data_IF_157952083845
#
_entry.id   IF_157952083845
#
_cell.length_a   1.000
_cell.length_b   1.000
_cell.length_c   1.000
_cell.angle_alpha   90.00
_cell.angle_beta   90.00
_cell.angle_gamma   90.00
#
_symmetry.space_group_name_H-M   'P 1'
#
loop_
_entity.id
_entity.type
_entity.pdbx_description
1 polymer ?
#
# COMPACT_ATOMS: atom_id res chain seq x y z
N UNK A 1 29.74 -4.19 10.45
CA UNK A 1 30.18 -4.13 9.09
C UNK A 1 29.54 -3.12 7.93
N UNK A 2 29.88 -1.93 7.36
CA UNK A 2 29.21 -0.95 6.48
C UNK A 2 29.37 -2.21 5.13
N UNK A 3 28.80 -2.40 4.47
CA UNK A 3 28.16 -3.17 3.51
C UNK A 3 28.99 -2.26 2.51
N UNK A 4 30.00 -2.20 1.83
CA UNK A 4 29.84 -1.37 0.99
C UNK A 4 29.86 -1.54 -0.86
N UNK A 5 29.94 -2.54 -0.89
CA UNK A 5 29.63 -3.58 -2.09
C UNK A 5 28.80 -4.98 -1.75
N UNK A 6 27.75 -5.33 -2.76
CA UNK A 6 27.02 -6.23 -3.19
C UNK A 6 27.25 -6.71 -4.78
N UNK A 7 28.21 -7.76 -4.78
CA UNK A 7 28.33 -8.37 -6.14
C UNK A 7 28.55 -7.02 -7.44
N UNK A 8 28.24 -6.64 -8.26
CA UNK A 8 27.94 -5.65 -9.12
C UNK A 8 27.98 -4.41 -8.79
N UNK A 9 27.19 -4.00 -7.22
CA UNK A 9 26.58 -3.20 -6.78
C UNK A 9 26.79 -2.31 -5.59
N UNK A 10 26.99 -1.15 -5.53
CA UNK A 10 27.02 -0.07 -4.54
C UNK A 10 26.32 -0.04 -3.92
N UNK A 11 26.10 0.01 -2.37
CA UNK A 11 25.63 0.19 -1.71
C UNK A 11 25.72 2.02 -1.23
N UNK A 12 24.63 2.38 -1.54
CA UNK A 12 24.57 3.94 -1.14
C UNK A 12 24.03 4.07 -0.08
N UNK A 13 22.92 3.81 0.38
CA UNK A 13 22.13 4.21 1.67
C UNK A 13 21.30 2.67 2.25
N UNK A 14 21.10 2.57 3.69
CA UNK A 14 20.43 2.02 3.99
C UNK A 14 18.54 2.70 4.44
N UNK A 15 17.95 2.17 3.67
CA UNK A 15 15.84 2.75 3.53
C UNK A 15 15.20 2.65 4.76
N UNK A 16 15.78 1.12 4.51
CA UNK A 16 14.71 0.52 6.03
C UNK A 16 15.49 -0.87 6.61
N UNK A 17 14.74 -0.84 7.85
CA UNK A 17 15.65 -2.68 8.45
C UNK A 17 14.37 -2.53 9.30
N UNK A 18 13.70 -4.12 9.27
CA UNK A 18 12.62 -5.06 10.18
C UNK A 18 13.70 -6.38 10.71
N UNK A 19 13.07 -6.40 11.65
CA UNK A 19 13.99 -7.98 12.44
C UNK A 19 14.42 -8.88 11.79
N UNK A 20 13.74 -9.11 10.53
CA UNK A 20 14.14 -10.14 9.53
C UNK A 20 14.84 -9.96 8.08
N UNK A 21 14.62 -8.64 7.51
CA UNK A 21 14.80 -7.74 6.64
C UNK A 21 15.29 -6.44 6.45
N UNK A 22 16.24 -6.01 5.52
CA UNK A 22 16.96 -4.74 5.39
C UNK A 22 16.63 -4.43 4.16
N UNK A 23 16.57 -3.19 3.66
CA UNK A 23 16.37 -2.48 2.55
C UNK A 23 17.10 -1.51 2.24
N UNK A 24 18.18 -1.62 1.40
CA UNK A 24 19.33 -0.86 0.61
C UNK A 24 19.02 -0.13 -0.84
N UNK A 25 19.65 1.44 -0.71
CA UNK A 25 19.77 1.86 -2.03
C UNK A 25 21.16 1.07 -2.79
N UNK A 26 20.62 0.61 -3.76
CA UNK A 26 21.82 0.54 -4.31
C UNK A 26 21.70 0.56 -5.90
N UNK A 27 23.48 0.87 -6.49
CA UNK A 27 23.91 1.39 -8.06
C UNK A 27 24.50 0.19 -8.09
N UNK A 28 23.60 0.40 -9.63
CA UNK A 28 24.81 -0.98 -10.45
C UNK A 28 25.58 -0.02 -11.35
N UNK A 29 27.30 -0.48 -11.45
CA UNK A 29 28.58 -0.01 -12.08
C UNK A 29 28.10 0.36 -13.36
N UNK A 30 27.68 -0.86 -13.56
CA UNK A 30 27.55 -0.09 -15.54
C UNK A 30 26.97 0.50 -16.24
N UNK A 31 26.19 1.07 -15.62
CA UNK A 31 24.94 1.86 -16.21
C UNK A 31 24.57 3.11 -15.24
N UNK A 32 25.23 3.26 -13.62
CA UNK A 32 24.77 4.11 -12.94
C UNK A 32 23.23 4.21 -12.16
N UNK A 33 22.35 2.89 -12.58
CA UNK A 33 21.29 2.72 -12.00
C UNK A 33 21.10 2.37 -10.89
N UNK A 34 20.47 3.41 -10.34
CA UNK A 34 19.86 2.98 -9.09
C UNK A 34 18.51 2.00 -8.76
N UNK A 35 18.71 1.14 -7.63
CA UNK A 35 17.73 -0.01 -7.47
C UNK A 35 17.71 0.21 -5.97
N UNK A 36 16.15 -0.77 -5.39
CA UNK A 36 15.87 -1.00 -4.13
C UNK A 36 16.35 -2.41 -3.41
N UNK A 37 16.80 -2.81 -3.17
CA UNK A 37 17.29 -4.13 -2.29
C UNK A 37 16.94 -5.07 -1.36
N UNK A 38 15.79 -5.60 -0.88
CA UNK A 38 15.36 -6.23 -0.02
C UNK A 38 16.41 -7.49 0.03
N UNK A 39 17.20 -7.21 1.56
CA UNK A 39 17.73 -8.74 2.16
C UNK A 39 16.74 -9.01 2.83
N UNK A 40 16.42 -10.46 3.21
CA UNK A 40 16.17 -11.61 3.80
C UNK A 40 16.94 -12.61 4.42
N UNK A 41 17.01 -12.30 5.60
CA UNK A 41 17.93 -13.07 6.36
C UNK A 41 17.24 -14.19 6.69
N UNK A 42 17.67 -15.59 6.85
CA UNK A 42 17.11 -16.81 7.17
C UNK A 42 17.72 -17.52 8.57
N UNK A 43 17.61 -17.26 9.44
CA UNK A 43 18.20 -17.75 10.56
C UNK A 43 17.59 -19.32 11.37
N UNK A 44 16.30 -19.74 10.76
CA UNK A 44 15.99 -20.70 11.05
C UNK A 44 14.51 -21.10 10.54
N UNK A 45 13.94 -22.37 11.08
CA UNK A 45 12.44 -22.52 10.42
C UNK A 45 12.11 -21.63 10.41
N UNK A 46 11.65 -20.94 11.53
CA UNK A 46 10.66 -19.20 12.23
C UNK A 46 10.55 -18.57 10.57
N UNK A 47 12.02 -18.15 10.11
CA UNK A 47 11.97 -17.34 9.27
C UNK A 47 11.43 -17.96 8.23
N UNK A 48 11.09 -19.06 7.61
CA UNK A 48 10.72 -19.43 6.24
C UNK A 48 9.71 -18.86 5.71
N UNK A 49 8.95 -18.28 6.51
CA UNK A 49 7.90 -17.48 6.17
C UNK A 49 7.92 -15.69 5.48
N UNK A 50 9.44 -15.49 5.82
CA UNK A 50 9.68 -14.49 5.20
C UNK A 50 9.83 -14.33 3.78
N UNK A 51 11.20 -16.06 3.85
CA UNK A 51 11.17 -16.18 2.45
C UNK A 51 10.25 -16.38 1.41
N UNK A 52 8.94 -17.09 2.13
CA UNK A 52 7.58 -17.23 1.11
C UNK A 52 7.31 -15.73 0.98
N UNK A 53 6.99 -15.19 1.63
CA UNK A 53 6.86 -13.68 1.36
C UNK A 53 7.64 -12.98 0.25
N UNK A 54 9.26 -12.94 0.30
CA UNK A 54 9.77 -12.29 -0.76
C UNK A 54 9.40 -13.21 -2.02
N UNK A 55 9.29 -14.69 -2.14
CA UNK A 55 8.88 -15.37 -3.50
C UNK A 55 7.47 -14.96 -3.96
N UNK A 56 6.58 -15.04 -2.95
CA UNK A 56 5.03 -14.16 -3.30
C UNK A 56 5.32 -13.06 -3.80
N UNK A 57 6.19 -12.34 -3.14
CA UNK A 57 6.33 -10.76 -3.91
C UNK A 57 6.98 -10.65 -5.17
N UNK A 58 7.91 -11.45 -5.24
CA UNK A 58 8.58 -11.57 -6.61
C UNK A 58 7.84 -12.26 -8.12
N UNK A 59 6.85 -13.61 -7.14
CA UNK A 59 6.06 -13.49 -8.59
C UNK A 59 4.58 -12.86 -8.55
N UNK A 60 4.06 -11.98 -7.66
CA UNK A 60 2.86 -10.64 -7.59
C UNK A 60 3.69 -10.05 -9.14
N UNK A 61 4.75 -9.53 -8.65
CA UNK A 61 5.75 -8.60 -8.63
C UNK A 61 5.94 -8.93 -10.65
N UNK A 62 6.37 -9.74 -10.77
CA UNK A 62 6.15 -10.59 -12.05
C UNK A 62 4.97 -10.59 -13.19
N UNK A 63 3.73 -10.29 -12.69
CA UNK A 63 2.36 -10.25 -12.86
C UNK A 63 1.86 -8.72 -13.35
N UNK A 64 3.00 -7.67 -12.88
CA UNK A 64 2.12 -6.59 -12.98
C UNK A 64 3.19 -5.69 -13.70
N UNK A 65 2.83 -4.88 -14.51
CA UNK A 65 3.34 -3.53 -15.61
C UNK A 65 2.53 -2.62 -15.55
N UNK A 66 2.67 -1.23 -14.54
CA UNK A 66 1.72 -0.45 -14.18
C UNK A 66 2.66 1.04 -13.42
N UNK A 67 2.71 2.11 -14.04
CA UNK A 67 3.58 3.02 -14.09
C UNK A 67 2.91 3.88 -12.06
N UNK A 68 1.95 3.20 -11.79
CA UNK A 68 1.89 3.76 -10.17
C UNK A 68 1.89 2.11 -9.77
N UNK A 69 2.53 0.90 -9.67
CA UNK A 69 3.08 -0.10 -9.17
C UNK A 69 4.53 -0.29 -9.35
N UNK A 70 5.39 -0.84 -8.22
CA UNK A 70 6.65 -0.97 -8.15
C UNK A 70 6.82 -2.16 -9.31
N UNK A 71 8.08 -1.73 -9.85
CA UNK A 71 8.99 -2.99 -10.18
C UNK A 71 9.30 -4.10 -8.85
N UNK A 72 9.36 -5.31 -9.48
CA UNK A 72 10.25 -6.23 -8.66
C UNK A 72 10.75 -6.57 -10.66
N UNK A 73 12.34 -6.83 -10.02
CA UNK A 73 12.90 -7.12 -11.39
C UNK A 73 13.86 -8.60 -11.22
N UNK A 74 14.32 -8.74 -9.73
CA UNK A 74 14.92 -10.30 -9.73
C UNK A 74 14.44 -11.05 -7.98
N UNK A 75 14.46 -12.28 -7.98
CA UNK A 75 14.92 -13.00 -7.05
C UNK A 75 16.20 -13.50 -7.01
N UNK A 76 17.19 -13.08 -5.94
CA UNK A 76 17.96 -14.53 -5.85
C UNK A 76 17.72 -15.11 -4.37
N UNK A 77 18.25 -16.47 -4.26
CA UNK A 77 18.40 -16.93 -3.02
C UNK A 77 19.32 -17.61 -3.01
N UNK A 78 20.00 -17.30 -1.70
CA UNK A 78 21.71 -17.81 -1.48
C UNK A 78 21.56 -19.07 0.18
N UNK A 79 22.39 -19.98 -0.34
CA UNK A 79 22.56 -21.14 0.92
C UNK A 79 23.23 -22.21 0.26
N UNK A 80 23.62 -23.16 0.96
CA UNK A 80 23.75 -24.40 0.96
C UNK A 80 23.12 -25.64 0.66
N UNK A 81 23.38 -26.54 -0.38
CA UNK A 81 22.35 -28.05 -0.64
C UNK A 81 21.97 -28.45 0.40
N UNK A 82 22.92 -28.78 1.15
CA UNK A 82 22.74 -29.61 2.79
C UNK A 82 21.99 -28.28 3.52
N UNK A 83 22.28 -27.83 3.74
CA UNK A 83 21.71 -26.72 5.01
C UNK A 83 20.34 -25.01 4.54
N UNK A 84 20.15 -25.48 3.57
CA UNK A 84 18.81 -24.67 3.18
C UNK A 84 19.25 -23.36 2.75
N UNK A 85 18.33 -22.56 2.43
CA UNK A 85 18.26 -20.97 1.85
C UNK A 85 18.78 -20.09 3.09
N UNK A 86 19.90 -19.32 3.58
CA UNK A 86 20.53 -18.47 3.99
C UNK A 86 19.94 -17.29 4.41
N UNK A 87 19.79 -16.71 2.72
CA UNK A 87 19.48 -15.44 2.99
C UNK A 87 18.12 -15.41 1.02
N UNK A 88 17.41 -14.31 0.97
CA UNK A 88 16.74 -14.01 0.33
C UNK A 88 17.34 -12.51 -0.40
N UNK A 89 17.35 -12.12 -1.51
CA UNK A 89 18.03 -11.09 -2.31
C UNK A 89 16.94 -10.39 -3.39
N UNK A 90 16.06 -9.98 -3.03
CA UNK A 90 14.84 -9.12 -3.99
C UNK A 90 15.08 -7.63 -4.59
N UNK A 91 15.63 -7.65 -5.78
CA UNK A 91 16.07 -6.46 -6.35
C UNK A 91 14.80 -5.79 -6.92
N UNK A 92 14.22 -4.42 -6.46
CA UNK A 92 12.86 -4.05 -6.98
C UNK A 92 13.67 -2.18 -7.25
N UNK A 93 12.79 -1.80 -7.80
CA UNK A 93 12.39 0.00 -8.52
C UNK A 93 12.78 0.63 -7.02
N UNK A 94 14.06 1.43 -7.27
CA UNK A 94 14.26 2.30 -6.26
C UNK A 94 13.45 3.76 -6.53
N UNK A 95 12.31 3.99 -6.06
CA UNK A 95 11.16 5.22 -5.96
C UNK A 95 11.90 6.29 -5.03
N UNK A 96 12.47 7.47 -5.35
CA UNK A 96 12.72 8.36 -4.83
C UNK A 96 11.65 9.27 -4.26
N UNK A 97 11.28 9.04 -2.59
CA UNK A 97 10.21 10.26 -2.30
C UNK A 97 10.15 9.79 -0.95
N UNK A 98 9.17 9.86 -0.33
CA UNK A 98 8.73 9.46 0.89
C UNK A 98 7.51 8.07 1.19
N UNK A 99 7.55 7.55 1.91
CA UNK A 99 6.15 6.85 2.20
C UNK A 99 5.02 8.22 2.64
N UNK A 100 3.66 8.05 2.56
CA UNK A 100 2.84 8.86 2.69
C UNK A 100 2.56 8.85 4.30
N UNK A 101 2.75 7.61 5.08
CA UNK A 101 2.91 8.13 6.18
C UNK A 101 3.15 8.93 6.83
N UNK A 102 4.54 9.47 6.97
CA UNK A 102 5.80 10.65 7.25
C UNK A 102 4.95 11.86 6.55
N UNK A 103 3.93 12.17 5.55
CA UNK A 103 3.69 13.58 4.90
C UNK A 103 2.87 13.95 5.74
N UNK A 104 2.87 15.54 6.13
CA UNK A 104 1.77 16.23 6.45
C UNK A 104 0.75 16.33 5.32
N UNK A 105 -0.59 16.61 5.89
CA UNK A 105 -1.36 16.81 4.89
C UNK A 105 -1.42 17.67 3.64
N UNK A 106 -1.63 16.79 2.71
CA UNK A 106 -1.34 17.27 1.15
C UNK A 106 -2.33 18.38 0.96
N UNK A 107 -1.98 19.62 -0.06
CA UNK A 107 -3.59 20.16 -0.42
C UNK A 107 -4.17 19.73 -1.69
N UNK A 108 -5.63 19.26 -1.39
CA UNK A 108 -6.53 18.73 -1.67
C UNK A 108 -6.50 18.56 -3.25
N UNK A 109 -6.13 19.23 -4.19
CA UNK A 109 -6.11 19.17 -5.39
C UNK A 109 -4.53 17.91 -5.25
N UNK A 110 -3.88 17.89 -5.16
CA UNK A 110 -2.57 17.36 -5.05
C UNK A 110 -3.19 15.94 -4.13
N UNK A 111 -3.53 15.98 -2.98
CA UNK A 111 -4.46 15.06 -2.56
C UNK A 111 -5.07 14.01 -3.53
N UNK A 112 -5.99 14.20 -4.05
CA UNK A 112 -7.02 14.03 -5.23
C UNK A 112 -6.32 13.09 -6.21
N UNK A 113 -5.35 14.30 -6.81
CA UNK A 113 -4.68 13.24 -8.07
C UNK A 113 -3.63 12.24 -7.74
N UNK A 114 -2.96 12.21 -6.55
CA UNK A 114 -2.13 10.72 -5.83
C UNK A 114 -3.40 9.78 -5.67
N UNK A 115 -4.24 10.03 -4.99
CA UNK A 115 -5.31 8.82 -4.39
C UNK A 115 -5.89 8.19 -5.81
N UNK A 116 -6.24 9.31 -7.38
CA UNK A 116 -6.38 9.00 -8.24
C UNK A 116 -5.66 7.63 -8.85
N UNK A 117 -4.17 8.08 -8.89
CA UNK A 117 -3.31 6.92 -9.15
C UNK A 117 -3.12 6.10 -8.60
N UNK A 118 -2.97 5.88 -7.29
CA UNK A 118 -3.13 4.87 -6.44
C UNK A 118 -4.29 3.47 -6.96
N UNK A 119 -5.62 4.35 -6.96
CA UNK A 119 -6.57 3.44 -7.54
C UNK A 119 -6.56 2.88 -8.80
N UNK A 120 -6.06 3.66 -9.77
CA UNK A 120 -5.75 3.24 -11.11
C UNK A 120 -4.82 1.76 -10.78
N UNK A 121 -3.59 2.30 -10.29
CA UNK A 121 -2.78 0.93 -9.83
C UNK A 121 -3.42 -0.36 -9.15
N UNK A 122 -4.30 -0.22 -8.76
CA UNK A 122 -5.11 -0.83 -7.87
C UNK A 122 -6.00 -1.58 -8.85
N UNK A 123 -7.06 -0.87 -9.88
CA UNK A 123 -7.83 -1.36 -10.67
C UNK A 123 -6.63 -2.04 -11.84
N UNK A 124 -5.03 -2.29 -11.94
CA UNK A 124 -4.55 -2.90 -12.80
C UNK A 124 -4.41 -4.11 -11.89
N UNK A 125 -4.19 -3.95 -11.09
CA UNK A 125 -4.22 -5.19 -9.97
C UNK A 125 -4.59 -6.22 -9.99
N UNK A 126 -6.21 -5.55 -9.72
CA UNK A 126 -7.62 -6.09 -10.01
C UNK A 126 -8.29 -6.59 -11.42
N UNK A 127 -7.72 -6.25 -12.38
CA UNK A 127 -7.78 -6.55 -13.16
C UNK A 127 -6.55 -8.08 -14.00
N UNK A 128 -5.36 -8.17 -13.01
CA UNK A 128 -4.77 -9.33 -13.28
C UNK A 128 -5.52 -10.58 -12.16
N UNK A 129 -6.11 -9.93 -11.86
CA UNK A 129 -6.47 -11.17 -10.25
C UNK A 129 -5.76 -11.28 -9.18
N UNK A 130 -5.26 -10.03 -9.00
CA UNK A 130 -4.67 -9.64 -7.74
C UNK A 130 -5.23 -8.52 -6.79
N UNK A 131 -5.36 -8.81 -5.41
CA UNK A 131 -5.57 -7.82 -4.65
C UNK A 131 -4.35 -7.58 -3.79
N UNK A 132 -3.83 -6.38 -3.35
CA UNK A 132 -2.93 -5.94 -2.85
C UNK A 132 -3.18 -6.22 -1.15
N UNK A 133 -4.34 -6.43 -0.46
CA UNK A 133 -4.38 -6.92 0.97
C UNK A 133 -4.10 -5.98 1.96
N UNK A 134 -3.28 -5.00 1.72
CA UNK A 134 -2.58 -4.37 2.90
C UNK A 134 -2.00 -2.81 2.52
N UNK A 135 -3.03 -2.60 1.94
CA UNK A 135 -3.19 -1.01 1.56
C UNK A 135 -3.01 -0.03 2.70
N UNK A 136 -2.31 0.98 2.75
CA UNK A 136 -1.84 1.35 3.83
C UNK A 136 -0.97 3.12 3.36
N UNK A 137 -0.49 3.90 4.16
CA UNK A 137 0.07 4.93 3.61
C UNK A 137 1.84 4.43 3.68
N UNK A 138 2.01 3.85 4.35
CA UNK A 138 3.49 3.14 4.32
C UNK A 138 4.06 2.23 3.09
N UNK A 139 2.56 1.73 2.49
CA UNK A 139 2.99 1.05 1.31
C UNK A 139 2.49 1.40 -0.04
N UNK A 140 3.12 3.61 0.28
CA UNK A 140 2.66 4.39 -0.52
C UNK A 140 3.80 5.15 -0.50
N UNK A 141 4.42 4.91 -1.62
CA UNK A 141 5.90 5.77 -1.92
C UNK A 141 5.36 7.02 -2.88
N UNK A 142 5.63 8.72 -2.07
CA UNK A 142 5.29 9.42 -2.86
C UNK A 142 6.45 10.72 -3.22
N UNK A 143 6.62 11.00 -4.30
CA UNK A 143 7.68 12.17 -4.59
C UNK A 143 7.01 13.42 -4.96
N UNK A 144 7.78 14.35 -4.39
CA UNK A 144 7.61 15.83 -4.19
C UNK A 144 6.49 16.40 -5.54
N UNK A 145 6.69 15.58 -6.74
CA UNK A 145 5.25 15.93 -7.47
C UNK A 145 4.05 15.35 -7.31
N UNK A 146 3.16 14.62 -8.35
CA UNK A 146 2.23 13.63 -8.11
C UNK A 146 2.52 12.03 -9.13
N UNK A 147 3.38 11.91 -8.53
CA UNK A 147 4.04 10.87 -8.70
C UNK A 147 3.80 9.62 -7.35
N UNK A 148 3.26 8.43 -7.41
CA UNK A 148 2.99 7.70 -6.63
C UNK A 148 3.45 6.35 -7.03
N UNK A 149 3.57 5.48 -5.88
CA UNK A 149 4.23 4.04 -6.61
C UNK A 149 3.29 3.29 -5.20
N UNK A 150 2.67 2.08 -5.51
CA UNK A 150 2.40 1.03 -4.54
C UNK A 150 3.70 0.42 -4.89
N UNK A 151 3.83 0.28 -3.54
CA UNK A 151 4.86 -0.92 -2.50
C UNK A 151 4.37 -2.03 -1.81
N UNK A 152 5.60 -2.91 -1.95
CA UNK A 152 4.89 -4.11 -1.01
C UNK A 152 4.11 -4.91 -1.84
N UNK A 153 4.35 -5.89 -2.42
CA UNK A 153 3.34 -7.32 -2.94
C UNK A 153 3.22 -8.48 -1.57
N UNK A 154 4.25 -8.43 -0.66
CA UNK A 154 4.31 -9.83 0.42
C UNK A 154 3.35 -10.22 0.64
N UNK A 155 1.98 -9.58 1.02
CA UNK A 155 0.93 -9.69 1.49
C UNK A 155 -0.32 -10.19 0.16
N UNK A 156 -0.05 -9.37 -0.55
CA UNK A 156 -1.10 -9.56 -1.65
C UNK A 156 -1.86 -11.32 -1.75
N UNK A 157 -2.61 -11.43 -2.47
CA UNK A 157 -3.87 -12.36 -2.99
C UNK A 157 -3.87 -12.41 -4.66
N UNK A 158 -3.80 -13.61 -4.64
CA UNK A 158 -4.32 -13.89 -6.60
C UNK A 158 -5.10 -15.15 -5.85
N UNK A 159 -6.24 -14.57 -7.02
CA UNK A 159 -7.11 -15.41 -7.13
C UNK A 159 -7.24 -16.76 -7.63
N UNK A 160 -7.92 -17.30 -6.58
CA UNK A 160 -7.66 -18.99 -6.77
C UNK A 160 -7.17 -19.74 -5.44
N UNK A 161 -6.16 -18.48 -4.83
CA UNK A 161 -5.24 -18.84 -3.83
C UNK A 161 -5.95 -19.13 -1.99
N UNK A 162 -6.02 -19.75 -1.48
CA UNK A 162 -6.63 -20.09 0.00
C UNK A 162 -6.10 -19.21 0.97
N UNK A 163 -6.72 -18.58 1.78
CA UNK A 163 -6.50 -17.26 2.69
C UNK A 163 -6.50 -18.35 4.16
N UNK A 164 -5.62 -18.67 4.63
CA UNK A 164 -5.55 -19.37 5.86
C UNK A 164 -5.60 -18.90 7.58
N UNK A 165 -4.69 -17.79 6.88
CA UNK A 165 -4.91 -16.58 8.19
C UNK A 165 -5.23 -15.59 7.62
N UNK A 166 -5.68 -14.61 9.13
CA UNK A 166 -6.12 -12.99 9.39
C UNK A 166 -3.78 -12.11 8.95
N UNK A 167 -4.22 -11.42 7.54
CA UNK A 167 -3.09 -10.58 7.38
C UNK A 167 -3.35 -9.65 7.06
N UNK A 168 -2.46 -8.27 7.39
CA UNK A 168 -2.69 -7.09 7.02
C UNK A 168 -2.39 -6.35 8.37
N UNK A 169 -2.13 -4.76 8.23
CA UNK A 169 -2.19 -3.92 9.12
C UNK A 169 -2.98 -3.42 10.05
N UNK A 170 -3.41 -3.55 11.47
CA UNK A 170 -4.69 -3.64 11.86
C UNK A 170 -5.57 -2.68 11.56
N UNK A 171 -5.22 -1.70 11.65
CA UNK A 171 -5.74 -0.04 11.59
C UNK A 171 -6.43 -0.18 10.35
N UNK A 172 -6.15 -1.03 9.00
CA UNK A 172 -6.52 -0.87 7.91
C UNK A 172 -7.37 -2.03 7.42
N UNK A 173 -7.64 -2.98 8.08
CA UNK A 173 -7.99 -4.43 7.49
C UNK A 173 -9.30 -4.02 7.64
N UNK A 174 -9.71 -4.96 6.53
CA UNK A 174 -11.24 -5.25 6.74
C UNK A 174 -12.16 -5.88 7.34
N UNK A 175 -13.33 -5.68 7.87
CA UNK A 175 -13.86 -6.54 8.77
C UNK A 175 -14.10 -8.44 7.97
N UNK A 176 -14.45 -8.41 6.97
CA UNK A 176 -14.50 -9.46 6.07
C UNK A 176 -13.24 -10.46 6.04
N UNK A 177 -11.82 -9.77 6.30
CA UNK A 177 -10.21 -10.31 6.52
C UNK A 177 -10.65 -10.82 8.18
N UNK A 178 -11.21 -9.97 8.74
CA UNK A 178 -11.12 -10.41 10.50
C UNK A 178 -12.13 -12.24 10.61
N UNK A 179 -13.25 -11.81 10.41
CA UNK A 179 -14.69 -12.45 10.23
C UNK A 179 -14.54 -13.56 10.06
N UNK A 180 -13.65 -13.60 8.37
CA UNK A 180 -13.98 -14.93 7.64
C UNK A 180 -12.65 -15.50 6.66
N UNK A 181 -11.68 -14.22 6.99
CA UNK A 181 -10.05 -14.75 6.31
C UNK A 181 -10.61 -14.65 4.80
N UNK A 182 -11.44 -13.56 4.31
CA UNK A 182 -11.72 -13.60 2.95
C UNK A 182 -11.10 -11.92 2.47
N UNK A 183 -10.32 -12.39 0.99
CA UNK A 183 -9.78 -11.12 0.76
C UNK A 183 -10.51 -11.50 -0.80
N UNK A 184 -10.90 -10.09 -1.66
CA UNK A 184 -11.25 -9.65 -2.81
C UNK A 184 -11.20 -8.18 -3.30
N UNK A 185 -11.37 -7.70 -4.22
CA UNK A 185 -11.45 -6.56 -4.46
C UNK A 185 -12.42 -5.50 -3.35
N UNK A 186 -13.57 -5.93 -3.10
CA UNK A 186 -13.56 -5.07 -1.79
C UNK A 186 -13.48 -4.86 -0.45
N UNK A 187 -12.17 -6.12 -0.43
CA UNK A 187 -11.21 -6.30 0.83
C UNK A 187 -10.12 -4.92 0.62
N UNK A 188 -9.49 -4.95 -0.69
CA UNK A 188 -8.62 -3.94 -0.71
C UNK A 188 -9.46 -1.91 -0.92
N UNK A 189 -10.53 -2.33 -1.76
CA UNK A 189 -11.77 -1.11 -1.44
C UNK A 189 -11.79 -0.69 -0.19
N UNK A 190 -11.74 -1.33 1.09
CA UNK A 190 -12.05 -0.75 2.19
C UNK A 190 -10.37 -0.25 2.68
N UNK A 191 -9.31 -1.15 2.54
CA UNK A 191 -7.76 -0.87 3.01
C UNK A 191 -7.69 0.48 2.42
N UNK A 192 -7.98 0.62 0.98
CA UNK A 192 -8.31 1.96 0.39
C UNK A 192 -8.46 3.29 1.39
N UNK A 193 -10.24 2.58 1.54
CA UNK A 193 -10.80 3.65 2.14
C UNK A 193 -10.09 4.13 3.34
N UNK A 194 -9.44 3.55 3.84
CA UNK A 194 -9.12 3.74 5.26
C UNK A 194 -7.60 4.38 5.37
N UNK A 195 -6.91 4.29 4.55
CA UNK A 195 -5.86 4.46 3.62
C UNK A 195 -6.00 6.21 3.50
N UNK A 196 -7.12 6.48 2.58
CA UNK A 196 -7.69 7.64 1.96
C UNK A 196 -8.08 8.63 3.49
N UNK A 197 -9.43 7.64 4.39
CA UNK A 197 -9.10 8.78 5.74
C UNK A 197 -8.23 8.70 6.46
N UNK A 198 -6.98 8.28 6.62
CA UNK A 198 -6.13 8.55 7.12
C UNK A 198 -5.13 9.52 6.13
N UNK A 199 -4.73 9.77 4.94
CA UNK A 199 -4.33 10.37 4.38
C UNK A 199 -4.67 12.10 3.93
N UNK A 200 -6.77 11.98 4.34
CA UNK A 200 -7.29 13.27 4.32
C UNK A 200 -7.29 14.09 5.28
N UNK A 201 -7.33 13.35 6.88
CA UNK A 201 -7.47 13.60 8.15
C UNK A 201 -6.63 13.61 8.89
N UNK A 202 -5.66 12.73 9.01
CA UNK A 202 -4.38 12.44 9.53
C UNK A 202 -4.99 11.58 11.14
N UNK A 203 -6.26 11.27 11.02
CA UNK A 203 -6.49 10.48 12.03
C UNK A 203 -7.06 8.88 11.50
N UNK A 204 -7.12 8.04 12.11
CA UNK A 204 -7.14 6.33 11.83
C UNK A 204 -8.99 5.88 12.12
N UNK A 205 -9.90 5.36 10.81
CA UNK A 205 -10.75 4.45 11.12
C UNK A 205 -10.88 3.62 12.64
N UNK A 206 -12.14 3.18 13.44
CA UNK A 206 -11.86 2.23 14.31
C UNK A 206 -11.02 0.76 13.82
N UNK A 207 -10.18 0.07 14.36
CA UNK A 207 -9.95 -0.88 13.74
C UNK A 207 -10.83 -1.76 14.05
N UNK A 208 -10.88 -2.78 13.07
CA UNK A 208 -11.71 -4.72 13.44
C UNK A 208 -10.89 -5.28 14.10
N UNK A 209 -9.85 -5.26 14.09
CA UNK A 209 -8.83 -5.96 14.88
C UNK A 209 -8.92 -5.69 16.40
N UNK A 210 -9.83 -6.41 16.80
CA UNK A 210 -9.36 -6.45 18.77
C UNK A 210 -8.32 -7.43 18.84
N UNK A 211 -7.82 -6.48 19.54
CA UNK A 211 -5.84 -6.87 20.37
C UNK A 211 -6.67 -7.92 21.69
N UNK A 212 -5.85 -8.89 22.05
CA UNK A 212 -5.88 -9.69 22.70
C UNK A 212 -6.59 -9.05 24.40
N UNK A 213 -7.58 -9.84 24.66
CA UNK A 213 -8.88 -9.17 25.44
C UNK A 213 -9.49 -8.13 25.76
N UNK A 214 -9.41 -7.51 24.53
CA UNK A 214 -10.71 -6.60 23.65
C UNK A 214 -11.74 -7.17 23.61
N UNK A 215 -13.13 -6.87 23.48
CA UNK A 215 -14.52 -7.67 22.69
C UNK A 215 -14.16 -7.50 21.19
N UNK A 216 -14.37 -8.06 20.45
CA UNK A 216 -14.46 -7.61 18.99
C UNK A 216 -15.30 -6.37 18.45
N UNK A 217 -14.87 -5.91 17.56
CA UNK A 217 -15.76 -4.72 17.17
C UNK A 217 -16.90 -5.04 16.34
N UNK A 218 -17.81 -4.10 16.68
CA UNK A 218 -19.02 -4.31 15.71
C UNK A 218 -19.45 -3.54 15.01
N UNK A 219 -20.71 -3.84 14.07
CA UNK A 219 -21.37 -2.85 12.85
C UNK A 219 -21.75 -1.69 13.61
N UNK A 220 -22.25 -1.55 14.98
CA UNK A 220 -23.08 -0.87 15.61
C UNK A 220 -21.66 0.64 16.21
N UNK A 221 -21.04 0.24 16.70
CA UNK A 221 -19.58 0.34 17.79
C UNK A 221 -18.51 0.66 16.37
N UNK A 222 -18.70 0.12 15.16
CA UNK A 222 -17.51 0.82 14.70
C UNK A 222 -18.46 2.13 13.70
N UNK A 223 -19.56 2.83 13.60
CA UNK A 223 -20.19 3.43 13.33
C UNK A 223 -20.77 4.42 13.88
N UNK A 224 -20.41 4.34 15.06
CA UNK A 224 -20.89 5.28 16.14
C UNK A 224 -19.18 5.72 16.47
N UNK A 225 -18.13 5.13 16.31
CA UNK A 225 -16.58 5.31 16.67
C UNK A 225 -16.20 6.52 15.52
N UNK A 226 -16.87 5.93 14.50
CA UNK A 226 -16.19 6.60 13.25
C UNK A 226 -16.67 8.24 12.81
N UNK A 227 -15.81 9.05 13.72
CA UNK A 227 -15.14 10.14 12.88
C UNK A 227 -15.95 10.68 11.90
N UNK A 228 -16.56 12.01 11.48
CA UNK A 228 -17.24 12.12 9.97
C UNK A 228 -15.90 13.00 9.32
N UNK A 229 -15.30 12.10 8.02
CA UNK A 229 -14.01 12.87 7.56
C UNK A 229 -14.16 14.29 7.47
N UNK A 230 -15.18 14.80 7.33
CA UNK A 230 -15.17 16.49 7.14
C UNK A 230 -15.25 17.30 8.63
N UNK A 231 -15.47 16.93 9.87
CA UNK A 231 -15.46 16.73 10.96
C UNK A 231 -14.12 16.80 11.56
N UNK A 232 -13.58 16.19 10.75
CA UNK A 232 -12.49 16.13 11.10
C UNK A 232 -11.20 16.85 10.43
N UNK A 233 -11.83 16.88 9.22
CA UNK A 233 -11.12 17.66 8.45
C UNK A 233 -11.95 18.75 7.44
N UNK A 234 -12.56 19.60 7.37
CA UNK A 234 -13.64 21.04 6.49
C UNK A 234 -13.42 21.01 5.37
N UNK A 235 -11.66 20.93 5.17
CA UNK A 235 -11.40 21.48 3.76
C UNK A 235 -11.63 19.85 2.40
N UNK A 236 -11.82 19.01 3.05
CA UNK A 236 -12.36 17.87 2.48
C UNK A 236 -13.62 17.64 1.19
N UNK A 237 -13.43 18.07 0.20
CA UNK A 237 -14.33 18.05 -0.57
C UNK A 237 -15.32 16.97 -0.27
N UNK A 238 -17.15 17.07 -0.36
CA UNK A 238 -18.23 16.68 -0.24
C UNK A 238 -17.80 15.10 -1.08
N UNK A 239 -17.59 15.23 -1.94
CA UNK A 239 -17.50 13.74 -2.87
C UNK A 239 -16.29 13.23 -2.23
N UNK A 240 -15.23 13.79 -1.89
CA UNK A 240 -14.65 12.24 -1.31
C UNK A 240 -14.96 11.99 0.18
N UNK A 241 -14.92 12.97 0.94
CA UNK A 241 -15.65 12.63 2.45
C UNK A 241 -16.81 11.15 2.19
N UNK A 242 -17.40 11.67 0.95
CA UNK A 242 -19.07 10.67 1.09
C UNK A 242 -17.94 9.18 0.21
N UNK A 243 -17.57 9.33 -0.99
CA UNK A 243 -16.51 8.28 -1.35
C UNK A 243 -15.84 7.89 -0.51
N UNK A 244 -14.76 8.29 0.60
CA UNK A 244 -14.52 7.58 1.75
C UNK A 244 -15.06 6.60 2.60
N UNK A 245 -16.56 6.91 2.68
CA UNK A 245 -17.64 6.87 3.92
C UNK A 245 -18.21 5.44 3.27
N UNK A 246 -18.49 5.47 2.48
CA UNK A 246 -18.58 4.55 1.38
C UNK A 246 -17.76 3.39 0.81
N UNK A 247 -16.87 3.62 0.93
CA UNK A 247 -15.27 2.42 1.37
C UNK A 247 -14.90 1.65 2.34
N UNK A 248 -15.32 2.52 3.81
CA UNK A 248 -15.79 2.00 4.39
C UNK A 248 -16.46 1.40 5.36
N UNK A 249 -17.65 1.18 4.37
CA UNK A 249 -19.03 0.43 5.23
C UNK A 249 -18.64 -0.96 5.42
N UNK A 250 -19.41 -1.10 7.01
CA UNK A 250 -18.49 -2.61 7.30
C UNK A 250 -19.21 -3.84 6.35
N UNK A 251 -20.39 -3.59 5.70
CA UNK A 251 -20.70 -4.71 4.83
C UNK A 251 -20.18 -4.65 3.48
N UNK A 252 -19.36 -5.37 3.16
CA UNK A 252 -18.18 -5.45 1.52
C UNK A 252 -19.37 -5.05 0.86
N UNK A 253 -20.75 -5.49 0.44
CA UNK A 253 -21.66 -5.08 -0.90
C UNK A 253 -21.91 -3.94 -0.48
N UNK A 254 -22.25 -2.98 0.37
CA UNK A 254 -22.18 -1.63 0.67
C UNK A 254 -21.32 -0.98 -0.33
N UNK A 255 -20.19 -1.44 -0.15
CA UNK A 255 -18.16 -0.53 -1.09
C UNK A 255 -19.35 -0.53 -2.47
N UNK A 256 -18.37 0.40 -3.18
CA UNK A 256 -18.28 0.31 -4.67
C UNK A 256 -18.14 -1.25 -5.18
N UNK A 257 -18.72 -1.65 -6.05
CA UNK A 257 -18.10 -3.22 -6.14
C UNK A 257 -16.45 -3.54 -7.24
N UNK A 258 -16.11 -2.54 -7.50
CA UNK A 258 -14.74 -2.58 -8.44
C UNK A 258 -14.15 -1.20 -8.51
N UNK A 259 -12.68 -1.52 -8.10
CA UNK A 259 -11.98 -0.22 -8.10
C UNK A 259 -12.12 0.55 -8.87
N UNK A 260 -12.32 0.33 -10.31
CA UNK A 260 -12.19 1.39 -11.12
C UNK A 260 -13.87 2.11 -11.21
N UNK A 261 -14.60 1.83 -10.36
CA UNK A 261 -15.84 3.22 -9.78
C UNK A 261 -15.04 4.19 -9.09
N UNK A 262 -14.46 3.97 -8.01
CA UNK A 262 -13.52 4.66 -7.25
C UNK A 262 -12.86 5.20 -7.83
N UNK A 263 -11.29 5.07 -8.75
CA UNK A 263 -10.61 5.82 -9.82
C UNK A 263 -11.63 6.97 -10.59
N UNK A 264 -12.83 6.36 -11.27
CA UNK A 264 -13.56 7.31 -12.07
C UNK A 264 -13.79 8.57 -11.12
N UNK A 265 -14.80 8.27 -9.70
CA UNK A 265 -15.00 9.12 -8.69
C UNK A 265 -13.98 10.43 -8.32
N UNK A 266 -12.67 9.58 -8.21
CA UNK A 266 -12.01 10.24 -7.72
C UNK A 266 -11.19 11.15 -8.98
N UNK A 267 -10.91 10.52 -9.97
CA UNK A 267 -10.69 11.56 -11.59
C UNK A 267 -11.48 12.37 -11.87
N UNK A 268 -13.09 12.40 -11.32
CA UNK A 268 -13.71 13.72 -11.70
C UNK A 268 -13.64 14.42 -10.43
N UNK A 269 -13.44 14.50 -9.44
CA UNK A 269 -13.34 15.16 -8.27
C UNK A 269 -12.07 15.84 -8.29
N UNK A 270 -10.90 15.55 -9.18
CA UNK A 270 -9.71 16.08 -9.16
C UNK A 270 -9.32 16.73 -10.39
N UNK A 271 -9.83 16.32 -11.23
CA UNK A 271 -10.38 17.64 -12.40
C UNK A 271 -11.28 18.29 -11.76
N UNK A 272 -12.27 18.43 -11.29
CA UNK A 272 -13.16 19.49 -10.79
C UNK A 272 -11.98 20.15 -10.16
N UNK A 273 -10.95 19.92 -9.14
CA UNK A 273 -10.32 20.92 -8.47
C UNK A 273 -8.64 21.53 -8.76
N UNK A 274 -8.54 20.59 -10.47
CA UNK A 274 -7.90 21.62 -11.44
C UNK A 274 -8.58 22.69 -11.85
N UNK A 275 -9.88 22.54 -12.44
CA UNK A 275 -10.40 23.62 -13.39
C UNK A 275 -10.96 24.81 -12.05
N UNK A 276 -10.91 24.44 -10.84
CA UNK A 276 -10.71 25.76 -10.23
C UNK A 276 -9.79 26.58 -9.56
N UNK A 277 -8.54 25.87 -9.40
CA UNK A 277 -7.20 26.61 -9.71
C UNK A 277 -6.69 27.37 -11.28
N UNK A 278 -7.28 26.60 -12.47
CA UNK A 278 -7.25 27.45 -13.17
C UNK A 278 -7.93 28.76 -13.72
N UNK A 279 -8.87 29.05 -12.70
CA UNK A 279 -10.20 29.88 -13.02
C UNK A 279 -9.26 31.29 -12.70
N UNK A 280 -9.04 32.43 -13.21
CA UNK A 280 -8.06 33.71 -13.30
C UNK A 280 -9.34 34.24 -11.93
N UNK A 281 -10.08 33.84 -11.92
CA UNK A 281 -11.16 34.97 -11.17
C UNK A 281 -11.51 35.11 -9.17
N UNK A 282 -10.22 33.53 -8.82
CA UNK A 282 -9.87 33.41 -7.81
C UNK A 282 -8.38 34.16 -7.28
N UNK A 283 -8.71 35.07 -7.00
CA UNK A 283 -7.85 35.92 -6.17
C UNK A 283 -7.76 35.22 -4.35
N UNK A 284 -6.48 34.77 -4.36
CA UNK A 284 -5.97 34.55 -3.16
C UNK A 284 -6.03 35.08 -1.91
N UNK A 285 -7.39 34.83 -1.30
CA UNK A 285 -7.51 35.31 -0.03
C UNK A 285 -7.16 33.71 1.17
#
# INVERSE_FOLDING_TARGET
MVIDKIGKFTVLNTLGSGAHSSILQIRRADDDREYALKLVDIGGKEDLKYLDQAKHEFRVGQMLNHPNLVKVYALETEGGWFSGPKKAKLLIEYVPGRTMDRLPLLKMAKLLRVLERIADGLTHMHKQGVCHADMKPNNLMYDRGTRVKVLDYGLAWVRGESKDRVQGTPEYIAPETVEHKLVNERTDIYNFGATMYRLATLQLPPSWFAGDGMLPMTKKLFKEQLKPVRAANPLVPEGLADLIHQCLQPNATKRPERMSHVQGTLDQLADEAAAKLDDPGVLEE
#
